data_IF_705340899280
#
_entry.id   IF_705340899280
#
_cell.length_a   1.000
_cell.length_b   1.000
_cell.length_c   1.000
_cell.angle_alpha   90.00
_cell.angle_beta   90.00
_cell.angle_gamma   90.00
#
_symmetry.space_group_name_H-M   'P 1'
#
loop_
_entity.id
_entity.type
_entity.pdbx_description
1 polymer ?
#
# COMPACT_ATOMS: atom_id res chain seq x y z
N UNK A 1 -4.47 19.51 20.39
CA UNK A 1 -3.79 18.98 19.01
C UNK A 1 -5.48 18.85 18.08
N UNK A 2 -5.20 20.00 17.00
CA UNK A 2 -6.34 19.68 16.20
C UNK A 2 -6.99 18.75 15.94
N UNK A 3 -8.47 18.29 15.73
CA UNK A 3 -8.84 17.48 15.04
C UNK A 3 -8.61 17.56 13.47
N UNK A 4 -8.22 18.63 13.00
CA UNK A 4 -8.09 18.75 11.25
C UNK A 4 -7.16 18.55 10.88
N UNK A 5 -6.38 17.91 11.82
CA UNK A 5 -4.65 17.72 11.28
C UNK A 5 -4.32 16.20 11.13
N UNK A 6 -4.94 14.96 11.92
CA UNK A 6 -4.90 13.84 12.16
C UNK A 6 -6.23 13.14 10.67
N UNK A 7 -7.07 14.20 10.31
CA UNK A 7 -7.94 13.85 8.82
C UNK A 7 -7.16 14.08 7.96
N UNK A 8 -6.11 15.09 7.46
CA UNK A 8 -5.49 15.11 6.52
C UNK A 8 -4.11 14.40 6.46
N UNK A 9 -4.05 14.01 7.86
CA UNK A 9 -2.97 12.97 7.40
C UNK A 9 -3.63 11.98 7.21
N UNK A 10 -4.68 11.17 7.76
CA UNK A 10 -5.69 9.65 7.24
C UNK A 10 -5.92 9.98 5.45
N UNK A 11 -6.36 11.33 4.79
CA UNK A 11 -7.02 11.62 3.84
C UNK A 11 -5.38 11.19 2.86
N UNK A 12 -4.47 11.85 3.41
CA UNK A 12 -2.72 11.57 2.60
C UNK A 12 -2.76 10.14 2.52
N UNK A 13 -2.94 9.52 3.44
CA UNK A 13 -2.47 7.92 3.67
C UNK A 13 -3.43 7.55 2.61
N UNK A 14 -4.90 7.57 2.51
CA UNK A 14 -5.95 6.84 2.07
C UNK A 14 -5.71 6.76 0.59
N UNK A 15 -5.22 8.12 -0.41
CA UNK A 15 -4.34 8.35 -1.35
C UNK A 15 -3.22 8.00 -1.60
N UNK A 16 -2.43 7.72 -0.67
CA UNK A 16 -1.30 6.78 -1.19
C UNK A 16 -1.54 5.31 -1.07
N UNK A 17 -2.15 5.17 -0.24
CA UNK A 17 -2.45 3.39 0.19
C UNK A 17 -3.43 3.12 -1.29
N UNK A 18 -3.82 4.25 -1.97
CA UNK A 18 -5.21 3.35 -3.08
C UNK A 18 -4.13 3.73 -4.62
N UNK A 19 -3.10 4.39 -4.71
CA UNK A 19 -1.77 4.29 -5.35
C UNK A 19 -1.09 3.09 -5.43
N UNK A 20 -0.98 2.25 -4.13
CA UNK A 20 0.12 1.21 -4.21
C UNK A 20 -0.71 0.28 -4.50
N UNK A 21 -2.47 0.31 -3.90
CA UNK A 21 -2.82 -0.89 -4.17
C UNK A 21 -3.39 -0.97 -5.68
N UNK A 22 -3.39 -0.09 -6.54
CA UNK A 22 -3.40 -0.30 -7.92
C UNK A 22 -2.46 -0.27 -8.48
N UNK A 23 -0.93 -0.32 -8.20
CA UNK A 23 -0.02 -0.80 -9.05
C UNK A 23 0.17 -2.26 -8.11
N UNK A 24 -0.49 -2.32 -6.93
CA UNK A 24 -0.26 -4.72 -6.60
C UNK A 24 -1.43 -5.02 -7.58
N UNK A 25 -2.18 -4.17 -7.91
CA UNK A 25 -3.31 -5.08 -8.73
C UNK A 25 -2.71 -5.28 -10.02
N UNK A 26 -1.70 -4.68 -10.60
CA UNK A 26 -0.71 -4.58 -11.75
C UNK A 26 0.20 -5.79 -12.01
N UNK A 27 0.70 -5.31 -10.76
CA UNK A 27 1.91 -6.78 -10.60
C UNK A 27 1.34 -8.04 -10.04
N UNK A 28 0.29 -8.10 -9.54
CA UNK A 28 -0.35 -9.39 -9.17
C UNK A 28 -0.79 -10.31 -10.90
N UNK A 29 -0.94 -9.47 -11.49
CA UNK A 29 -1.61 -10.20 -12.79
C UNK A 29 -0.45 -10.22 -13.55
N UNK A 30 0.65 -9.46 -13.49
CA UNK A 30 1.71 -9.88 -14.12
C UNK A 30 2.51 -11.30 -13.58
N UNK A 31 2.68 -11.11 -12.39
CA UNK A 31 3.06 -12.50 -11.32
C UNK A 31 2.24 -13.60 -12.46
N UNK A 32 0.65 -13.57 -12.32
CA UNK A 32 0.38 -14.54 -12.94
C UNK A 32 0.66 -15.37 -14.27
N UNK A 33 1.58 -14.62 -14.65
CA UNK A 33 2.55 -14.98 -16.35
C UNK A 33 3.83 -15.07 -16.05
N UNK A 34 4.49 -14.35 -14.52
CA UNK A 34 5.54 -15.10 -14.11
C UNK A 34 6.07 -15.42 -13.07
N UNK A 35 5.38 -16.55 -12.71
CA UNK A 35 5.11 -17.09 -11.26
C UNK A 35 6.43 -17.61 -10.57
N UNK A 36 7.83 -17.26 -11.45
CA UNK A 36 8.98 -17.94 -10.50
C UNK A 36 9.98 -16.17 -10.35
N UNK A 37 9.39 -14.86 -10.93
CA UNK A 37 10.06 -13.97 -10.85
C UNK A 37 9.90 -13.20 -9.06
N UNK A 38 10.92 -13.58 -8.79
CA UNK A 38 11.36 -13.32 -7.30
C UNK A 38 11.68 -11.90 -6.78
N UNK A 39 11.43 -11.20 -7.90
CA UNK A 39 12.01 -9.92 -7.71
C UNK A 39 10.70 -8.72 -7.93
N UNK A 40 9.31 -9.33 -8.57
CA UNK A 40 8.23 -9.11 -8.95
C UNK A 40 7.68 -9.57 -7.55
N UNK A 41 7.97 -10.77 -7.04
CA UNK A 41 6.68 -11.37 -5.99
C UNK A 41 7.60 -10.44 -4.30
N UNK A 42 8.65 -10.29 -4.27
CA UNK A 42 9.28 -9.15 -3.57
C UNK A 42 9.49 -7.60 -3.60
N UNK A 43 8.54 -7.29 -4.80
CA UNK A 43 8.32 -6.04 -5.32
C UNK A 43 6.46 -6.16 -4.14
N UNK A 44 5.55 -6.98 -5.05
CA UNK A 44 4.35 -7.10 -4.29
C UNK A 44 4.49 -7.39 -2.73
N UNK A 45 5.01 -7.60 -2.40
CA UNK A 45 5.64 -7.98 -0.45
C UNK A 45 5.68 -6.68 -0.26
N UNK A 46 6.62 -5.87 -0.75
CA UNK A 46 7.05 -4.46 -0.09
C UNK A 46 5.91 -3.35 -0.16
N UNK A 47 5.11 -3.46 -1.38
CA UNK A 47 3.83 -2.93 -1.80
C UNK A 47 3.23 -3.11 -0.31
N UNK A 48 2.50 -3.92 -0.05
CA UNK A 48 1.49 -4.77 0.86
C UNK A 48 2.25 -4.16 2.65
N UNK A 49 3.37 -4.57 2.27
CA UNK A 49 4.17 -3.97 3.83
C UNK A 49 3.97 -2.46 4.08
N UNK A 50 3.73 -1.57 2.98
CA UNK A 50 4.07 -0.75 3.22
C UNK A 50 2.84 0.46 3.75
N UNK A 51 1.93 -0.09 3.09
CA UNK A 51 0.52 0.20 2.74
C UNK A 51 -0.05 -0.28 4.81
N UNK A 52 0.18 -1.59 5.14
CA UNK A 52 0.41 -2.16 6.66
C UNK A 52 0.69 -0.97 7.81
N UNK A 53 2.15 -0.58 7.29
CA UNK A 53 3.18 0.10 7.81
C UNK A 53 2.23 1.45 8.40
N UNK A 54 1.77 2.08 7.11
CA UNK A 54 1.13 2.78 7.20
C UNK A 54 0.01 3.26 8.18
N UNK A 55 -0.68 1.95 7.98
CA UNK A 55 -2.33 1.79 8.49
C UNK A 55 -1.99 1.65 10.29
N UNK A 56 -0.59 0.96 10.21
CA UNK A 56 -1.11 0.90 11.90
C UNK A 56 -0.34 2.08 12.49
N UNK A 57 0.05 2.99 11.75
CA UNK A 57 1.20 4.27 12.48
C UNK A 57 -0.14 5.28 12.80
N UNK A 58 -1.72 5.11 11.76
CA UNK A 58 -2.69 5.94 12.18
C UNK A 58 -3.75 5.05 12.76
N UNK A 59 -3.50 4.25 13.68
CA UNK A 59 -4.21 3.36 14.51
C UNK A 59 -5.67 3.32 13.42
N UNK A 60 -5.74 3.39 11.92
CA UNK A 60 -6.49 2.90 11.29
C UNK A 60 -7.10 1.47 11.81
N UNK A 61 -8.25 1.37 11.92
CA UNK A 61 -8.73 -0.28 12.23
C UNK A 61 -8.88 -1.20 11.06
#
# INVERSE_FOLDING_TARGET
MSFGADEEILQDFLVEAGEILEQLSEQLVELESRPDDADLLNAIFRGFHTVKGGAGFLQAP
#
